data_IF_370072913693
#
_entry.id   IF_370072913693
#
_cell.length_a   1.000
_cell.length_b   1.000
_cell.length_c   1.000
_cell.angle_alpha   90.00
_cell.angle_beta   90.00
_cell.angle_gamma   90.00
#
_symmetry.space_group_name_H-M   'P 1'
#
loop_
_entity.id
_entity.type
_entity.pdbx_description
1 polymer ?
#
# COMPACT_ATOMS: atom_id res chain seq x y z
N UNK A 1 14.12 16.95 -29.91
CA UNK A 1 14.40 18.72 -30.10
C UNK A 1 15.57 18.68 -28.56
N UNK A 2 16.54 19.86 -29.18
CA UNK A 2 17.86 21.09 -28.32
C UNK A 2 18.14 19.81 -27.22
N UNK A 3 19.54 19.43 -27.03
CA UNK A 3 20.91 20.01 -27.41
C UNK A 3 21.00 21.41 -26.69
N UNK A 4 22.66 21.73 -26.45
CA UNK A 4 22.99 23.27 -25.93
C UNK A 4 24.42 21.96 -25.00
N UNK A 5 25.73 21.87 -24.95
CA UNK A 5 26.85 22.45 -25.19
C UNK A 5 26.99 23.98 -24.46
N UNK A 6 28.09 24.50 -23.88
CA UNK A 6 28.98 24.78 -24.29
C UNK A 6 30.54 24.50 -23.09
N UNK A 7 31.66 24.75 -22.82
CA UNK A 7 32.98 23.60 -23.27
C UNK A 7 34.23 24.18 -23.12
N UNK A 8 35.19 23.33 -22.96
CA UNK A 8 36.66 23.23 -22.88
C UNK A 8 37.45 24.13 -21.68
N UNK A 9 38.59 23.59 -21.69
CA UNK A 9 39.71 23.50 -22.03
C UNK A 9 41.02 22.53 -21.33
N UNK A 10 41.39 22.44 -22.33
CA UNK A 10 42.79 21.86 -22.59
C UNK A 10 44.23 22.06 -21.50
N UNK A 11 45.46 21.16 -20.89
CA UNK A 11 45.92 20.68 -21.92
C UNK A 11 47.00 19.51 -21.34
N UNK A 12 47.53 18.81 -22.17
CA UNK A 12 48.33 17.25 -21.90
C UNK A 12 49.80 17.98 -21.90
N UNK A 13 50.82 16.76 -21.05
CA UNK A 13 51.56 16.51 -21.78
C UNK A 13 52.26 15.24 -20.51
N UNK A 14 53.08 14.41 -21.25
CA UNK A 14 53.84 13.04 -20.96
C UNK A 14 54.97 13.41 -21.45
N UNK A 15 55.85 12.98 -19.81
CA UNK A 15 57.20 12.80 -20.35
C UNK A 15 57.98 11.53 -19.77
N UNK A 16 58.71 11.17 -20.71
CA UNK A 16 59.95 9.19 -20.51
C UNK A 16 61.50 10.06 -20.61
N UNK A 17 61.79 8.66 -20.08
CA UNK A 17 63.21 9.02 -19.89
C UNK A 17 64.05 10.17 -19.44
N UNK A 18 65.60 10.25 -18.91
CA UNK A 18 66.49 9.28 -19.03
C UNK A 18 67.86 8.81 -17.90
N UNK A 19 68.34 7.96 -18.21
CA UNK A 19 69.23 7.33 -17.14
C UNK A 19 70.93 7.62 -16.90
N UNK A 20 71.86 8.16 -16.11
CA UNK A 20 73.15 8.17 -15.96
C UNK A 20 73.53 9.66 -16.60
N UNK A 21 74.88 9.79 -16.22
CA UNK A 21 76.31 8.82 -15.62
C UNK A 21 77.42 10.20 -14.63
N UNK A 22 77.93 9.34 -14.37
CA UNK A 22 79.46 9.11 -13.46
C UNK A 22 79.93 11.20 -13.13
N UNK A 23 80.80 11.00 -12.77
CA UNK A 23 82.38 11.08 -12.57
C UNK A 23 82.92 10.63 -11.72
N UNK A 24 84.22 10.36 -11.99
CA UNK A 24 85.24 9.71 -11.32
C UNK A 24 86.83 10.39 -11.51
N UNK A 25 87.17 10.44 -10.39
CA UNK A 25 88.81 10.87 -10.27
C UNK A 25 89.46 10.64 -8.28
N UNK A 26 90.41 9.64 -8.76
CA UNK A 26 92.12 9.90 -8.78
C UNK A 26 92.64 10.90 -8.33
N UNK A 27 93.70 11.24 -7.88
CA UNK A 27 94.78 9.94 -7.91
C UNK A 27 95.89 9.96 -7.02
N UNK A 28 96.82 8.77 -6.61
CA UNK A 28 97.76 8.78 -5.88
C UNK A 28 99.00 9.60 -5.32
N UNK A 29 99.71 9.64 -4.68
CA UNK A 29 100.86 10.07 -4.60
C UNK A 29 101.52 8.85 -3.82
N UNK A 30 102.62 8.02 -3.91
CA UNK A 30 103.10 7.23 -3.25
C UNK A 30 105.04 8.19 -3.03
N UNK A 31 105.96 8.57 -2.69
CA UNK A 31 107.15 8.72 -2.42
C UNK A 31 107.92 8.09 -1.35
N UNK A 32 108.77 7.87 -2.02
CA UNK A 32 110.07 6.51 -0.79
C UNK A 32 111.04 7.12 -0.85
N UNK A 33 111.49 6.91 0.46
CA UNK A 33 113.55 6.85 -0.03
C UNK A 33 113.92 7.86 1.37
N UNK A 34 114.53 7.49 2.47
CA UNK A 34 115.50 8.38 3.22
C UNK A 34 114.92 9.37 4.72
N UNK A 35 115.45 9.19 5.60
CA UNK A 35 116.78 8.82 5.85
C UNK A 35 117.16 8.08 7.63
N UNK A 36 118.22 7.26 7.95
CA UNK A 36 118.51 6.97 9.04
C UNK A 36 118.71 7.60 9.99
N UNK A 37 118.80 7.68 11.40
CA UNK A 37 119.00 8.80 12.36
C UNK A 37 118.57 9.41 13.45
N UNK A 38 117.47 8.60 14.15
CA UNK A 38 117.49 9.47 15.29
C UNK A 38 116.55 8.50 16.38
N UNK A 39 116.45 7.33 16.44
CA UNK A 39 115.68 6.53 17.00
C UNK A 39 116.61 5.78 18.53
N UNK A 40 118.08 6.36 18.28
CA UNK A 40 118.85 5.78 19.25
C UNK A 40 119.18 6.25 20.39
N UNK A 41 118.71 7.29 20.79
CA UNK A 41 118.78 8.40 21.51
C UNK A 41 117.30 9.21 22.63
N UNK A 42 116.42 8.75 22.19
CA UNK A 42 114.97 8.60 22.99
C UNK A 42 114.66 7.66 23.87
N UNK A 43 115.32 6.92 23.51
CA UNK A 43 114.67 5.47 24.29
C UNK A 43 115.78 5.17 25.56
N UNK A 44 116.87 5.90 26.25
CA UNK A 44 117.53 5.56 27.34
C UNK A 44 117.14 6.53 28.57
N UNK A 45 115.98 7.58 28.36
CA UNK A 45 115.33 8.44 29.52
C UNK A 45 114.51 8.15 30.42
N UNK A 46 113.46 7.22 29.95
CA UNK A 46 112.38 6.93 30.26
C UNK A 46 111.99 5.48 31.15
N UNK A 47 113.87 4.58 30.88
CA UNK A 47 114.70 3.83 32.09
C UNK A 47 114.51 3.95 33.42
N UNK A 48 114.18 4.60 34.04
CA UNK A 48 114.63 5.41 35.31
C UNK A 48 113.24 5.57 36.32
N UNK A 49 112.14 5.17 35.63
CA UNK A 49 110.79 5.31 36.42
C UNK A 49 110.99 3.93 37.48
N UNK A 50 111.00 3.38 38.69
CA UNK A 50 110.63 2.54 39.15
C UNK A 50 109.35 2.22 38.95
N UNK A 51 109.32 0.59 39.18
CA UNK A 51 107.79 -0.05 38.24
C UNK A 51 106.36 0.34 39.30
N UNK A 52 106.00 1.26 38.51
CA UNK A 52 104.36 1.64 39.24
C UNK A 52 103.79 0.38 38.17
N UNK A 53 104.11 -0.65 38.94
CA UNK A 53 102.51 -1.67 38.67
C UNK A 53 101.37 -0.81 38.97
N UNK A 54 101.21 -0.80 37.51
CA UNK A 54 99.71 -0.11 37.11
C UNK A 54 98.54 -1.47 37.59
N UNK A 55 98.74 -0.92 38.78
CA UNK A 55 97.37 -1.79 39.33
C UNK A 55 96.41 -1.48 38.53
N UNK A 56 95.74 -1.85 37.59
CA UNK A 56 94.30 -1.88 36.94
C UNK A 56 93.28 -2.32 37.88
N UNK A 57 92.81 -0.70 38.43
CA UNK A 57 91.89 0.18 39.65
C UNK A 57 90.80 -0.92 39.64
N UNK A 58 90.53 -2.34 39.61
CA UNK A 58 89.12 -2.88 39.98
C UNK A 58 88.27 -1.72 40.43
N UNK A 59 87.33 -1.60 39.15
CA UNK A 59 86.15 -0.48 39.61
C UNK A 59 84.88 -1.11 39.36
N UNK A 60 84.24 -0.88 40.26
CA UNK A 60 81.96 -1.24 40.62
C UNK A 60 81.49 -0.99 39.28
N UNK A 61 80.16 -1.26 39.37
CA UNK A 61 78.88 -0.94 38.84
C UNK A 61 79.25 0.43 38.94
N UNK A 62 79.28 1.06 37.43
CA UNK A 62 79.03 2.59 37.44
C UNK A 62 80.57 3.56 36.94
N UNK A 63 81.63 2.70 37.57
CA UNK A 63 83.02 3.33 37.31
C UNK A 63 83.36 3.19 35.76
N UNK A 64 84.10 4.42 35.53
CA UNK A 64 84.64 3.94 34.48
C UNK A 64 85.77 3.35 34.26
N UNK A 65 85.59 2.52 32.89
CA UNK A 65 86.68 1.27 32.56
C UNK A 65 87.40 2.16 31.43
N UNK A 66 87.28 3.02 31.25
CA UNK A 66 88.83 4.02 30.09
C UNK A 66 90.43 3.60 29.80
N UNK A 67 90.44 3.41 31.39
CA UNK A 67 91.88 3.19 31.57
C UNK A 67 91.74 1.96 32.81
N UNK A 68 91.06 1.28 33.30
CA UNK A 68 90.30 -0.13 34.63
C UNK A 68 89.79 -1.17 34.03
N UNK A 69 89.98 -2.25 34.79
CA UNK A 69 89.67 -3.64 34.48
C UNK A 69 87.98 -3.25 35.72
N UNK A 70 86.89 -4.28 34.70
CA UNK A 70 85.70 -4.00 35.58
C UNK A 70 85.57 -4.70 36.87
N UNK A 71 85.29 -4.61 38.09
CA UNK A 71 85.27 -6.25 38.69
C UNK A 71 84.01 -7.12 37.96
N UNK A 72 84.47 -8.15 38.82
CA UNK A 72 83.81 -9.12 38.42
C UNK A 72 82.38 -9.23 37.82
N UNK A 73 81.65 -9.89 37.05
CA UNK A 73 79.78 -9.95 36.94
C UNK A 73 79.75 -7.97 36.14
N UNK A 74 80.91 -7.62 35.57
CA UNK A 74 80.66 -6.10 35.17
C UNK A 74 81.31 -6.23 33.80
N UNK A 75 81.21 -5.68 32.79
CA UNK A 75 81.53 -5.85 31.51
C UNK A 75 81.87 -4.01 31.12
N UNK A 76 82.86 -3.55 30.64
CA UNK A 76 83.03 -2.66 30.18
C UNK A 76 82.00 -1.95 28.44
N UNK A 77 81.27 -0.87 28.85
CA UNK A 77 80.36 -1.11 27.71
C UNK A 77 80.10 0.49 27.66
N UNK A 78 81.10 0.78 26.73
CA UNK A 78 81.09 2.88 26.32
C UNK A 78 81.64 2.79 27.29
N UNK A 79 83.25 2.83 27.89
CA UNK A 79 83.80 3.14 28.71
C UNK A 79 83.18 3.34 30.32
N UNK A 80 82.03 2.28 30.52
CA UNK A 80 81.36 2.19 31.80
C UNK A 80 81.37 0.65 32.56
N UNK A 81 81.73 0.71 33.73
CA UNK A 81 81.31 -0.81 33.39
C UNK A 81 79.99 -0.72 34.72
N UNK A 82 79.42 -1.80 33.01
CA UNK A 82 77.83 -2.27 33.58
C UNK A 82 77.56 -3.64 34.01
N UNK A 83 76.70 -3.62 34.55
CA UNK A 83 75.56 -4.84 34.89
C UNK A 83 74.77 -5.11 33.65
N UNK A 84 74.55 -6.44 32.79
CA UNK A 84 73.63 -7.19 32.12
C UNK A 84 72.54 -7.25 32.75
N UNK A 85 71.28 -6.79 33.03
CA UNK A 85 70.07 -6.94 33.66
C UNK A 85 69.07 -8.38 32.84
N UNK A 86 68.95 -9.06 34.01
CA UNK A 86 67.52 -10.05 33.33
C UNK A 86 66.28 -9.60 32.90
N UNK A 87 65.38 -10.30 32.62
CA UNK A 87 63.62 -9.43 31.86
C UNK A 87 62.91 -9.54 33.18
N UNK A 88 62.82 -8.30 33.39
CA UNK A 88 61.86 -7.69 34.94
C UNK A 88 62.71 -6.85 35.24
N UNK A 89 64.43 -7.32 35.35
CA UNK A 89 65.43 -6.18 36.61
C UNK A 89 65.40 -4.76 35.94
N UNK A 90 65.63 -4.21 36.98
CA UNK A 90 65.60 -2.43 36.91
C UNK A 90 66.67 -1.95 36.02
N UNK A 91 66.48 -1.11 35.53
CA UNK A 91 67.44 -0.30 34.43
C UNK A 91 67.59 1.21 34.89
N UNK A 92 67.19 1.35 36.07
CA UNK A 92 67.32 3.01 36.31
C UNK A 92 68.37 3.66 36.32
N UNK A 93 69.17 2.54 36.64
CA UNK A 93 70.72 2.80 36.65
C UNK A 93 71.65 3.23 35.44
N UNK A 94 72.29 3.97 34.70
CA UNK A 94 72.94 4.11 33.42
C UNK A 94 73.65 3.16 33.38
N UNK A 95 74.43 2.23 34.07
CA UNK A 95 75.56 1.34 34.00
C UNK A 95 74.52 -0.04 34.42
N UNK A 96 73.22 0.04 33.73
CA UNK A 96 72.42 -1.18 34.44
C UNK A 96 72.35 -1.69 33.15
N UNK A 97 72.39 -1.96 31.80
CA UNK A 97 71.76 -2.50 31.06
C UNK A 97 71.03 -3.74 31.01
N UNK A 98 70.21 -3.62 29.89
CA UNK A 98 69.23 -5.18 29.37
C UNK A 98 69.97 -5.93 28.75
N UNK A 99 69.81 -7.40 29.13
CA UNK A 99 70.15 -8.64 27.93
C UNK A 99 70.03 -8.47 27.12
N UNK A 100 70.36 -8.84 25.96
CA UNK A 100 70.12 -9.45 24.47
C UNK A 100 68.74 -9.75 24.17
N UNK A 101 67.83 -9.04 23.30
CA UNK A 101 66.58 -9.41 23.51
C UNK A 101 65.45 -8.60 24.17
N UNK A 102 66.13 -7.42 24.95
CA UNK A 102 65.13 -6.78 26.12
C UNK A 102 65.41 -5.32 25.90
N UNK A 103 64.68 -4.69 26.42
CA UNK A 103 64.44 -3.24 26.09
C UNK A 103 64.54 -2.14 27.64
N UNK A 104 65.01 -1.36 27.85
CA UNK A 104 64.57 -0.51 29.31
C UNK A 104 63.37 -0.05 28.92
N UNK A 105 62.31 -0.23 29.34
CA UNK A 105 61.19 0.52 29.33
C UNK A 105 60.90 1.09 30.37
N UNK A 106 59.93 2.02 31.39
CA UNK A 106 59.40 2.31 32.05
C UNK A 106 60.44 1.97 33.74
N UNK A 107 61.65 2.07 33.40
CA UNK A 107 62.97 1.59 34.36
C UNK A 107 63.09 -0.14 34.74
N UNK A 108 62.23 -1.04 33.88
CA UNK A 108 62.87 -2.23 33.71
C UNK A 108 63.18 -3.15 32.33
N UNK A 109 63.46 -3.79 32.59
CA UNK A 109 64.31 -4.97 31.19
C UNK A 109 63.13 -5.51 30.89
N UNK A 110 62.48 -5.16 29.53
CA UNK A 110 61.04 -6.06 29.25
C UNK A 110 61.60 -6.62 27.64
N UNK A 111 60.92 -7.64 27.39
CA UNK A 111 61.30 -8.15 26.25
C UNK A 111 60.45 -7.25 25.03
N UNK A 112 59.69 -7.15 23.68
CA UNK A 112 59.22 -6.70 23.01
C UNK A 112 58.50 -7.38 22.10
N UNK A 113 57.32 -7.68 21.72
CA UNK A 113 56.54 -8.42 21.28
C UNK A 113 56.01 -7.43 20.08
N UNK A 114 56.12 -8.45 19.04
CA UNK A 114 55.54 -8.14 17.77
C UNK A 114 53.64 -8.01 17.38
N UNK A 115 53.42 -7.83 16.56
CA UNK A 115 51.89 -7.79 16.56
C UNK A 115 51.45 -8.98 16.13
N UNK A 116 50.55 -9.79 16.71
CA UNK A 116 50.08 -10.81 17.09
C UNK A 116 50.83 -12.19 17.96
N UNK A 117 51.87 -11.86 18.43
CA UNK A 117 52.51 -12.58 19.32
C UNK A 117 52.00 -11.98 20.71
N UNK A 118 52.07 -13.27 21.90
CA UNK A 118 51.61 -13.14 22.79
C UNK A 118 52.51 -12.05 24.08
N UNK A 119 51.56 -11.46 24.35
CA UNK A 119 51.97 -10.31 26.02
C UNK A 119 51.36 -10.91 27.09
N UNK A 120 51.14 -11.75 27.11
CA UNK A 120 50.78 -12.70 28.23
C UNK A 120 52.09 -13.13 28.73
N UNK A 121 52.79 -13.23 28.82
CA UNK A 121 54.32 -13.56 28.79
C UNK A 121 55.16 -12.72 30.05
N UNK A 122 55.50 -13.13 30.79
CA UNK A 122 55.82 -12.19 31.86
C UNK A 122 57.24 -11.32 31.41
N UNK A 123 57.32 -10.08 32.20
CA UNK A 123 58.22 -9.09 31.43
C UNK A 123 58.19 -8.81 29.93
N UNK A 124 56.98 -9.06 29.13
CA UNK A 124 56.96 -8.90 27.64
C UNK A 124 55.68 -7.81 27.49
N UNK A 125 56.04 -6.78 26.83
CA UNK A 125 55.36 -5.46 26.28
C UNK A 125 55.32 -5.60 25.17
N UNK A 126 54.42 -5.05 24.01
CA UNK A 126 54.11 -4.89 22.75
C UNK A 126 55.16 -3.68 22.37
N UNK A 127 55.45 -3.67 20.82
CA UNK A 127 56.43 -2.74 20.24
C UNK A 127 55.31 -1.66 20.06
N UNK A 128 55.66 -0.23 20.02
CA UNK A 128 55.67 0.77 20.47
C UNK A 128 53.97 1.44 18.94
N UNK A 129 53.14 1.61 19.47
CA UNK A 129 52.68 1.65 18.31
C UNK A 129 51.35 0.38 18.54
N UNK A 130 51.30 -0.53 19.20
CA UNK A 130 50.34 -2.03 19.18
C UNK A 130 50.13 -1.94 21.06
N UNK A 131 49.17 -2.40 21.19
CA UNK A 131 48.50 -2.84 22.69
C UNK A 131 48.49 -4.51 23.38
N UNK A 132 48.58 -4.67 24.26
CA UNK A 132 48.35 -5.89 24.86
C UNK A 132 46.50 -5.93 24.94
N UNK A 133 46.04 -7.17 24.13
CA UNK A 133 44.73 -7.39 24.24
C UNK A 133 44.48 -8.63 24.22
N UNK A 134 43.38 -9.10 25.43
CA UNK A 134 43.46 -10.64 25.41
C UNK A 134 44.91 -11.48 25.54
N UNK A 135 46.17 -10.83 25.81
CA UNK A 135 46.98 -11.65 25.98
C UNK A 135 48.28 -11.92 24.46
N UNK A 136 47.49 -11.03 23.48
CA UNK A 136 47.70 -11.02 22.27
C UNK A 136 48.24 -9.39 21.61
N UNK A 137 49.34 -9.19 21.32
CA UNK A 137 49.65 -7.81 20.76
C UNK A 137 48.72 -7.61 19.54
N UNK A 138 48.37 -6.24 19.77
CA UNK A 138 47.00 -5.43 18.53
C UNK A 138 47.31 -4.40 18.15
N UNK A 139 46.90 -4.00 17.06
CA UNK A 139 47.32 -2.46 16.74
C UNK A 139 45.49 -2.32 16.47
N UNK A 140 45.30 -0.74 17.40
CA UNK A 140 43.96 0.05 17.71
C UNK A 140 43.82 0.68 16.59
N UNK A 141 43.52 0.55 15.16
CA UNK A 141 42.77 0.95 13.94
C UNK A 141 41.76 1.77 13.86
N UNK A 142 42.49 3.43 13.69
CA UNK A 142 41.36 4.94 13.50
C UNK A 142 39.91 4.63 12.58
N UNK A 143 38.84 5.36 13.09
CA UNK A 143 38.04 5.21 12.26
C UNK A 143 38.29 5.51 10.36
N UNK A 144 37.57 4.64 9.68
CA UNK A 144 37.72 4.58 8.40
C UNK A 144 39.15 3.54 7.99
N UNK A 145 39.99 3.35 8.79
CA UNK A 145 41.03 2.66 8.28
C UNK A 145 40.77 0.83 8.73
N UNK A 146 41.54 0.00 7.70
CA UNK A 146 41.85 -1.31 7.58
C UNK A 146 41.76 -2.52 8.84
N UNK A 147 40.94 -2.93 8.98
CA UNK A 147 40.53 -4.32 10.14
C UNK A 147 41.03 -5.51 9.51
N UNK A 148 40.85 -5.41 8.13
CA UNK A 148 41.16 -6.91 7.46
C UNK A 148 42.16 -7.95 8.15
N UNK A 149 43.59 -6.80 8.14
CA UNK A 149 44.75 -8.08 8.49
C UNK A 149 44.50 -8.21 9.93
N UNK A 150 44.69 -9.17 10.11
CA UNK A 150 44.68 -10.09 11.25
C UNK A 150 45.97 -9.18 12.79
N UNK A 151 45.52 -9.52 13.94
CA UNK A 151 45.61 -8.57 14.95
C UNK A 151 45.38 -6.85 14.99
N UNK A 152 44.69 -6.62 13.99
CA UNK A 152 44.16 -5.11 13.84
C UNK A 152 42.70 -5.24 14.64
N UNK A 153 42.53 -4.57 16.11
CA UNK A 153 41.19 -4.79 16.05
C UNK A 153 40.77 -2.70 16.22
N UNK A 154 39.15 -2.54 16.32
CA UNK A 154 39.17 -1.28 15.48
C UNK A 154 39.08 -0.74 16.83
N UNK A 155 38.98 0.61 17.26
CA UNK A 155 39.42 1.65 18.32
C UNK A 155 37.76 1.41 18.57
N UNK A 156 37.72 1.37 20.67
CA UNK A 156 37.01 1.15 21.48
C UNK A 156 35.56 2.50 20.58
N UNK A 157 34.32 1.98 20.77
CA UNK A 157 32.90 2.54 20.00
C UNK A 157 32.88 2.38 18.76
N UNK A 158 33.85 1.59 17.88
CA UNK A 158 33.72 1.76 16.46
C UNK A 158 34.37 0.07 16.06
N UNK A 159 33.24 -0.49 14.86
CA UNK A 159 33.29 -2.00 14.88
C UNK A 159 34.09 -2.36 13.44
N UNK A 160 34.34 -3.23 13.37
CA UNK A 160 34.94 -3.96 11.74
C UNK A 160 33.61 -4.41 11.24
N UNK A 161 33.49 -3.39 9.99
CA UNK A 161 32.62 -3.81 9.15
C UNK A 161 32.85 -3.68 7.89
N UNK A 162 32.56 -4.96 6.77
CA UNK A 162 33.22 -4.80 5.72
C UNK A 162 34.93 -4.14 5.29
N UNK A 163 35.59 -4.87 6.76
CA UNK A 163 36.56 -4.63 6.71
C UNK A 163 37.61 -3.46 6.54
N UNK A 164 36.55 -2.48 7.40
CA UNK A 164 36.79 -1.32 7.96
C UNK A 164 36.18 -0.74 9.28
N UNK A 165 37.19 0.06 10.00
CA UNK A 165 36.58 0.43 11.17
C UNK A 165 35.37 1.64 10.97
N UNK A 166 33.89 1.07 11.39
CA UNK A 166 33.12 1.92 11.47
C UNK A 166 32.60 2.52 12.42
N UNK A 167 31.87 3.74 12.67
CA UNK A 167 30.63 3.55 13.56
C UNK A 167 29.66 3.08 13.60
N UNK A 168 28.77 2.68 14.10
CA UNK A 168 27.19 2.12 13.79
C UNK A 168 26.38 3.60 14.48
N UNK A 169 25.22 3.91 13.69
CA UNK A 169 24.05 4.89 14.22
C UNK A 169 22.88 3.98 14.79
N UNK A 170 22.31 4.24 15.70
CA UNK A 170 21.10 4.06 16.19
C UNK A 170 20.05 4.33 14.44
N UNK A 171 19.25 4.09 14.40
CA UNK A 171 17.72 4.29 13.82
C UNK A 171 17.43 5.86 14.16
N UNK A 172 16.84 6.62 13.38
CA UNK A 172 16.12 8.02 13.47
C UNK A 172 17.90 8.99 13.81
N UNK A 173 19.09 8.31 13.61
CA UNK A 173 20.39 9.15 14.13
C UNK A 173 20.74 9.37 12.48
N UNK A 174 22.09 10.23 12.29
CA UNK A 174 22.40 10.61 11.19
C UNK A 174 23.61 9.62 10.74
N UNK A 175 23.74 9.06 9.73
CA UNK A 175 24.35 8.63 9.14
C UNK A 175 25.33 8.99 7.95
N UNK A 176 25.46 10.68 7.43
CA UNK A 176 25.79 11.29 6.98
C UNK A 176 27.39 11.37 6.99
N UNK A 177 27.48 10.91 8.47
CA UNK A 177 29.00 11.54 8.64
C UNK A 177 29.94 9.91 8.26
N UNK A 178 31.11 10.49 7.31
CA UNK A 178 31.95 9.55 6.98
C UNK A 178 32.16 8.75 7.97
N UNK A 179 32.09 7.56 7.19
CA UNK A 179 32.51 6.25 8.11
C UNK A 179 31.60 5.60 9.01
N UNK A 180 30.14 6.15 9.07
CA UNK A 180 29.38 5.85 10.05
C UNK A 180 28.33 5.23 9.29
N UNK A 181 27.88 4.24 9.29
CA UNK A 181 26.91 3.47 8.92
C UNK A 181 25.75 2.65 9.97
N UNK A 182 24.73 2.63 9.58
CA UNK A 182 23.16 2.12 10.41
C UNK A 182 23.96 1.06 11.18
N UNK A 183 23.12 0.46 12.45
CA UNK A 183 22.81 -0.48 13.06
C UNK A 183 22.20 -1.83 12.05
N UNK A 184 22.84 -3.00 12.01
CA UNK A 184 22.15 -3.75 11.36
C UNK A 184 20.80 -4.14 11.43
N UNK A 185 20.43 -4.42 9.79
CA UNK A 185 18.88 -3.98 9.56
C UNK A 185 18.14 -2.32 9.24
N UNK A 186 19.59 -1.91 9.10
CA UNK A 186 18.95 -0.34 9.19
C UNK A 186 19.50 -0.04 7.67
N UNK A 187 19.37 0.86 6.67
CA UNK A 187 19.84 1.98 5.73
C UNK A 187 20.04 2.95 6.18
N UNK A 188 20.98 3.72 4.95
CA UNK A 188 21.27 5.01 5.70
C UNK A 188 20.48 5.82 4.05
N UNK A 189 19.66 6.57 4.51
CA UNK A 189 18.24 7.22 3.40
C UNK A 189 18.90 8.35 3.81
N UNK A 190 18.39 9.72 2.58
CA UNK A 190 18.85 10.85 2.97
C UNK A 190 19.43 11.38 4.05
N UNK A 191 20.34 10.96 4.47
CA UNK A 191 21.72 11.44 5.48
C UNK A 191 21.27 10.42 7.08
N UNK A 192 20.25 9.74 7.05
CA UNK A 192 19.38 9.11 8.10
C UNK A 192 19.46 7.71 8.31
N UNK A 193 20.05 7.02 9.31
CA UNK A 193 19.22 5.74 9.32
C UNK A 193 18.00 5.41 9.72
N UNK A 194 17.41 4.56 8.44
CA UNK A 194 15.73 3.99 8.57
C UNK A 194 15.91 2.41 8.55
N UNK A 195 14.60 2.56 8.69
CA UNK A 195 14.26 0.68 8.70
C UNK A 195 13.45 1.05 8.22
N UNK A 196 13.50 0.01 6.81
CA UNK A 196 12.43 -0.53 6.28
C UNK A 196 11.29 -1.75 6.56
N UNK A 197 10.37 -1.20 6.30
CA UNK A 197 9.65 -2.44 6.66
C UNK A 197 8.15 -2.86 6.03
N UNK A 198 8.09 -3.66 5.68
CA UNK A 198 7.19 -5.01 4.54
C UNK A 198 5.47 -4.49 5.80
N UNK A 199 4.78 -4.79 4.16
CA UNK A 199 3.08 -4.26 4.38
C UNK A 199 2.78 -5.42 5.98
N UNK A 200 1.86 -4.87 6.92
CA UNK A 200 1.60 -4.86 8.15
C UNK A 200 2.28 -4.65 9.17
N UNK A 201 3.83 -4.68 8.86
CA UNK A 201 4.74 -3.84 9.86
C UNK A 201 3.78 -2.91 10.38
N UNK A 202 4.47 -2.38 12.08
CA UNK A 202 4.57 -0.97 12.63
C UNK A 202 5.35 0.13 11.66
N UNK A 203 5.04 1.21 11.44
CA UNK A 203 5.84 2.24 11.00
C UNK A 203 5.40 3.78 11.70
N UNK A 204 4.69 3.13 13.09
CA UNK A 204 4.54 4.23 14.06
C UNK A 204 5.90 5.29 14.65
N UNK A 205 7.20 4.55 14.42
CA UNK A 205 8.14 5.25 14.84
C UNK A 205 8.53 5.99 13.63
N UNK A 206 9.31 7.24 13.59
CA UNK A 206 9.62 8.19 12.57
C UNK A 206 10.94 7.31 11.95
N UNK A 207 11.70 6.53 12.30
CA UNK A 207 12.60 6.64 11.72
C UNK A 207 12.11 5.40 10.51
N UNK A 208 10.84 4.69 10.75
CA UNK A 208 10.28 3.24 10.05
C UNK A 208 9.98 4.05 8.60
N UNK A 209 9.93 2.88 7.67
CA UNK A 209 9.64 3.61 6.23
C UNK A 209 9.11 2.23 6.05
N UNK A 210 7.69 2.59 5.03
CA UNK A 210 7.09 1.33 4.60
C UNK A 210 7.61 1.14 3.13
N UNK A 211 8.30 -0.26 3.01
CA UNK A 211 8.54 -0.76 1.72
C UNK A 211 8.12 -0.65 0.60
N UNK A 212 8.60 -0.62 -0.53
CA UNK A 212 7.98 0.04 -2.05
C UNK A 212 7.00 1.01 -2.01
N UNK A 213 5.52 1.00 -2.28
CA UNK A 213 4.74 1.22 -2.91
C UNK A 213 3.78 1.31 -1.75
N UNK A 214 4.12 1.11 -0.15
CA UNK A 214 3.17 0.80 0.73
C UNK A 214 3.46 1.81 1.51
N UNK A 215 1.96 2.86 2.04
CA UNK A 215 2.10 3.65 3.12
C UNK A 215 1.68 3.81 4.08
N UNK A 216 2.44 4.42 5.52
CA UNK A 216 1.90 4.63 6.34
C UNK A 216 0.98 4.74 6.78
N UNK A 217 -0.03 3.75 7.36
CA UNK A 217 -1.38 4.65 7.50
C UNK A 217 -1.79 4.21 8.95
N UNK A 218 -2.33 4.97 9.62
CA UNK A 218 -2.54 4.57 11.62
C UNK A 218 -1.34 3.42 11.95
N UNK A 219 -0.23 3.84 12.00
CA UNK A 219 1.23 3.39 12.45
C UNK A 219 1.57 2.17 11.66
N UNK A 220 0.72 1.77 10.52
CA UNK A 220 1.24 0.14 10.09
C UNK A 220 1.34 0.53 8.22
N UNK A 221 2.08 -0.17 8.09
CA UNK A 221 2.27 -0.21 6.71
C UNK A 221 1.55 -0.84 5.65
N UNK A 222 0.69 -0.24 4.95
CA UNK A 222 -0.21 -0.63 3.77
C UNK A 222 -0.24 -0.79 2.53
N UNK A 223 -0.42 -1.40 1.45
CA UNK A 223 -0.46 -1.61 0.17
C UNK A 223 -2.17 -0.71 -0.16
N UNK A 224 -1.86 0.44 -0.78
CA UNK A 224 -2.87 1.32 -1.51
C UNK A 224 -3.20 0.75 -2.97
N UNK A 225 -4.38 0.60 -2.95
CA UNK A 225 -4.94 -0.02 -4.41
C UNK A 225 -5.87 0.81 -4.79
N UNK A 226 -6.19 1.28 -6.21
CA UNK A 226 -6.77 1.64 -7.32
C UNK A 226 -8.18 1.43 -6.96
N UNK A 227 -9.21 1.83 -7.65
CA UNK A 227 -10.56 1.25 -7.96
C UNK A 227 -10.43 0.10 -8.70
N UNK A 228 -11.80 -0.73 -8.52
CA UNK A 228 -11.28 -2.32 -9.16
C UNK A 228 -9.95 -3.15 -8.56
N UNK A 229 -8.91 -2.89 -7.59
CA UNK A 229 -7.96 -3.46 -7.18
C UNK A 229 -8.68 -4.49 -5.96
N UNK A 230 -7.86 -5.46 -6.02
CA UNK A 230 -8.22 -6.76 -5.11
C UNK A 230 -7.78 -5.80 -3.64
N UNK A 231 -8.64 -5.81 -2.00
CA UNK A 231 -8.43 -5.27 -1.15
C UNK A 231 -9.22 -6.35 0.04
N UNK A 232 -9.04 -7.59 -0.49
CA UNK A 232 -9.18 -8.59 0.13
C UNK A 232 -8.17 -9.55 1.12
N UNK A 233 -6.72 -8.79 0.06
CA UNK A 233 -5.36 -9.46 0.79
C UNK A 233 -4.61 -8.43 2.03
N UNK A 234 -4.37 -9.15 3.10
CA UNK A 234 -4.27 -8.39 3.99
C UNK A 234 -3.57 -7.60 4.36
N UNK A 235 -3.38 -6.36 5.12
CA UNK A 235 -2.35 -5.02 5.10
C UNK A 235 -2.99 -4.20 3.13
N UNK A 236 -3.83 -4.89 2.78
CA UNK A 236 -4.30 -3.76 1.42
C UNK A 236 -5.46 -2.99 2.17
N UNK A 237 -5.50 -1.59 1.26
CA UNK A 237 -6.30 -0.97 1.78
C UNK A 237 -6.91 -0.12 0.38
N UNK A 238 -8.01 0.35 0.04
CA UNK A 238 -8.29 1.12 -0.67
C UNK A 238 -7.54 2.81 -1.33
N UNK A 239 -7.37 3.39 -1.82
CA UNK A 239 -6.97 4.85 -1.84
C UNK A 239 -8.19 5.32 -1.38
N UNK A 240 -7.90 6.59 -0.72
CA UNK A 240 -9.00 7.22 -0.09
C UNK A 240 -9.68 7.87 -1.37
N UNK A 241 -11.08 7.61 -0.71
CA UNK A 241 -12.72 8.27 -1.78
C UNK A 241 -12.83 6.71 -2.38
N UNK A 242 -12.43 5.24 -2.03
CA UNK A 242 -13.37 4.41 -2.47
C UNK A 242 -13.05 3.35 -1.26
N UNK A 243 -13.88 2.29 -1.03
CA UNK A 243 -13.87 2.02 0.45
C UNK A 243 -13.75 0.27 -0.55
N UNK A 244 -13.85 -0.88 0.45
CA UNK A 244 -13.63 -2.48 0.11
C UNK A 244 -14.71 -2.68 0.38
N UNK A 245 -15.06 -3.55 -0.58
CA UNK A 245 -16.43 -4.41 -1.07
C UNK A 245 -16.21 -5.58 -1.55
N UNK A 246 -17.21 -6.54 -0.88
CA UNK A 246 -16.61 -7.73 -1.61
C UNK A 246 -15.20 -7.87 -1.87
N UNK A 247 -14.21 -7.79 -1.58
CA UNK A 247 -12.97 -7.99 -1.86
C UNK A 247 -12.44 -6.72 -2.83
N UNK A 248 -13.10 -6.08 -3.19
CA UNK A 248 -12.66 -4.79 -4.28
C UNK A 248 -12.95 -3.81 -4.12
N UNK A 249 -12.22 -2.79 -4.18
CA UNK A 249 -11.91 -1.40 -4.24
C UNK A 249 -13.06 -1.05 -4.77
N UNK A 250 -13.89 -0.24 -4.36
CA UNK A 250 -15.26 0.09 -4.91
C UNK A 250 -15.42 1.93 -4.78
N UNK A 251 -16.52 2.26 -5.43
CA UNK A 251 -16.63 3.98 -5.31
C UNK A 251 -17.90 3.92 -5.00
N UNK A 252 -18.51 4.46 -3.76
CA UNK A 252 -19.98 5.15 -3.89
C UNK A 252 -20.27 6.08 -4.22
N UNK A 253 -21.11 6.19 -5.36
CA UNK A 253 -21.93 7.43 -6.02
C UNK A 253 -23.12 7.56 -5.01
N UNK A 254 -23.28 9.17 -5.21
CA UNK A 254 -24.45 10.09 -4.55
C UNK A 254 -25.49 9.57 -5.92
N UNK A 255 -26.59 10.09 -5.39
CA UNK A 255 -28.14 10.10 -5.67
C UNK A 255 -27.67 11.03 -7.04
N UNK A 256 -28.38 10.62 -8.26
CA UNK A 256 -28.04 10.97 -10.00
C UNK A 256 -26.85 10.98 -10.20
N UNK A 257 -25.76 10.23 -9.73
CA UNK A 257 -24.49 10.33 -9.66
C UNK A 257 -24.22 8.82 -10.88
N UNK A 258 -23.49 8.87 -11.70
CA UNK A 258 -23.15 7.66 -12.54
C UNK A 258 -22.58 6.38 -12.19
N UNK A 259 -23.06 5.23 -12.54
CA UNK A 259 -22.79 4.27 -11.62
C UNK A 259 -22.49 3.25 -12.96
N UNK A 260 -22.77 3.41 -14.34
CA UNK A 260 -22.09 2.56 -16.08
C UNK A 260 -20.88 1.95 -15.66
N UNK A 261 -19.72 2.81 -15.28
CA UNK A 261 -18.40 2.40 -14.75
C UNK A 261 -18.25 1.33 -13.81
N UNK A 262 -17.33 0.13 -14.25
CA UNK A 262 -17.35 -0.77 -13.38
C UNK A 262 -16.60 -0.02 -11.94
N UNK A 263 -16.89 -1.53 -11.01
CA UNK A 263 -16.46 -0.70 -9.52
C UNK A 263 -17.18 0.79 -8.99
N UNK A 264 -18.29 0.87 -9.68
CA UNK A 264 -19.00 2.76 -8.92
C UNK A 264 -20.18 1.95 -8.83
N UNK A 265 -20.36 2.12 -6.79
CA UNK A 265 -21.96 1.42 -6.18
C UNK A 265 -22.41 2.40 -5.55
N UNK A 266 -23.81 2.08 -6.47
CA UNK A 266 -24.73 3.79 -5.79
C UNK A 266 -24.71 3.75 -3.65
N UNK A 267 -24.60 4.63 -3.07
CA UNK A 267 -24.93 5.00 -2.10
C UNK A 267 -26.08 3.55 -1.19
N UNK A 268 -26.01 3.12 -0.09
CA UNK A 268 -27.40 2.33 0.62
C UNK A 268 -28.65 2.92 0.16
N UNK A 269 -29.98 2.18 0.23
CA UNK A 269 -31.37 2.73 -0.31
C UNK A 269 -31.41 3.41 -1.91
N UNK A 270 -30.32 3.46 -2.42
CA UNK A 270 -30.15 3.43 -4.63
C UNK A 270 -30.42 2.90 -5.04
N UNK A 271 -30.36 2.63 -6.31
CA UNK A 271 -30.26 1.33 -6.97
C UNK A 271 -29.66 2.02 -8.82
N UNK A 272 -29.01 1.46 -9.00
CA UNK A 272 -28.36 1.78 -10.50
C UNK A 272 -29.81 1.63 -11.52
N UNK A 273 -30.06 2.48 -11.88
CA UNK A 273 -30.70 2.66 -13.06
C UNK A 273 -30.61 3.08 -14.08
N UNK A 274 -31.01 2.72 -15.34
CA UNK A 274 -30.76 3.51 -16.23
C UNK A 274 -29.11 4.24 -16.37
N UNK A 275 -28.32 3.60 -15.73
CA UNK A 275 -26.72 3.95 -15.37
C UNK A 275 -26.23 5.03 -14.50
N UNK A 276 -27.40 5.40 -13.72
CA UNK A 276 -27.59 6.07 -12.78
C UNK A 276 -28.06 5.61 -11.31
N UNK A 277 -27.58 6.24 -10.34
CA UNK A 277 -27.72 6.01 -8.92
C UNK A 277 -29.28 6.77 -8.41
N UNK A 278 -30.66 5.96 -8.98
CA UNK A 278 -31.75 6.50 -8.35
C UNK A 278 -32.25 5.93 -7.09
N UNK A 279 -33.15 6.78 -6.31
CA UNK A 279 -34.29 6.52 -5.76
C UNK A 279 -35.58 5.77 -6.02
N UNK A 280 -35.91 4.31 -5.68
CA UNK A 280 -37.24 3.75 -5.42
C UNK A 280 -38.29 4.85 -4.75
N UNK A 281 -38.99 5.06 -5.21
CA UNK A 281 -40.84 5.48 -4.65
C UNK A 281 -41.46 3.88 -5.04
N UNK A 282 -42.09 3.84 -3.56
CA UNK A 282 -43.85 2.72 -3.84
C UNK A 282 -44.78 3.44 -4.37
N UNK A 283 -45.75 2.59 -4.78
CA UNK A 283 -46.57 3.14 -5.90
C UNK A 283 -47.42 4.16 -4.50
N UNK A 284 -48.14 4.97 -4.94
CA UNK A 284 -48.70 6.68 -3.99
C UNK A 284 -47.46 7.28 -3.23
N UNK A 285 -46.52 7.26 -3.86
CA UNK A 285 -45.68 7.61 -3.20
C UNK A 285 -44.88 8.82 -4.58
N UNK A 286 -44.84 10.16 -3.58
CA UNK A 286 -44.15 10.83 -4.67
C UNK A 286 -43.21 10.29 -5.37
N UNK A 287 -42.76 10.83 -7.17
CA UNK A 287 -41.45 10.67 -6.91
C UNK A 287 -41.47 12.67 -8.57
N UNK A 288 -41.97 13.16 -7.69
CA UNK A 288 -41.04 14.77 -8.38
C UNK A 288 -40.24 15.03 -8.04
N UNK A 289 -39.27 14.06 -7.17
CA UNK A 289 -38.48 14.71 -6.61
C UNK A 289 -37.03 13.88 -7.09
N UNK A 290 -35.90 15.07 -7.90
CA UNK A 290 -35.20 14.87 -8.62
C UNK A 290 -34.59 13.25 -8.76
N UNK A 291 -34.02 12.37 -9.36
CA UNK A 291 -33.71 11.22 -9.19
C UNK A 291 -34.34 10.06 -8.69
N UNK A 292 -35.28 10.54 -8.30
CA UNK A 292 -36.63 9.70 -8.34
C UNK A 292 -37.41 8.60 -8.89
N UNK A 293 -37.39 7.49 -8.98
CA UNK A 293 -38.19 6.51 -10.28
C UNK A 293 -38.87 5.66 -9.23
N UNK A 294 -40.34 5.04 -10.14
CA UNK A 294 -41.10 4.26 -8.96
C UNK A 294 -40.42 2.86 -9.19
N UNK A 295 -40.56 2.04 -8.53
CA UNK A 295 -40.81 0.56 -7.90
C UNK A 295 -41.23 -0.17 -9.55
N UNK A 296 -40.49 -0.82 -10.31
CA UNK A 296 -40.61 -1.84 -11.39
C UNK A 296 -42.48 -1.87 -11.27
N UNK A 297 -42.26 -1.63 -13.07
CA UNK A 297 -44.19 -2.31 -13.47
C UNK A 297 -44.94 -0.53 -13.10
N UNK A 298 -43.85 0.45 -12.13
CA UNK A 298 -44.84 1.62 -12.23
C UNK A 298 -44.26 2.87 -12.87
N UNK A 299 -44.48 3.81 -13.35
CA UNK A 299 -44.58 4.99 -14.13
C UNK A 299 -45.34 6.55 -13.24
N UNK A 300 -44.19 7.43 -13.10
CA UNK A 300 -44.33 8.67 -12.60
C UNK A 300 -45.65 9.67 -13.39
N UNK A 301 -46.58 10.17 -12.59
CA UNK A 301 -47.80 10.49 -13.25
C UNK A 301 -47.93 11.87 -12.22
N UNK A 302 -48.46 13.14 -12.99
CA UNK A 302 -48.55 14.24 -11.77
C UNK A 302 -47.90 13.80 -10.94
N UNK A 303 -46.61 13.64 -10.37
CA UNK A 303 -45.34 13.64 -9.27
C UNK A 303 -45.72 12.40 -8.42
N UNK A 304 -46.86 11.83 -8.88
CA UNK A 304 -46.85 10.73 -8.26
C UNK A 304 -46.77 9.15 -9.02
N UNK A 305 -46.27 7.98 -8.08
CA UNK A 305 -45.74 6.71 -8.61
C UNK A 305 -47.55 5.95 -8.63
N UNK A 306 -47.94 6.02 -10.06
CA UNK A 306 -49.44 5.04 -10.37
C UNK A 306 -48.67 2.92 -10.81
N UNK A 307 -49.52 2.66 -10.61
CA UNK A 307 -49.64 1.84 -11.61
C UNK A 307 -50.53 1.39 -12.70
N UNK A 308 -50.25 1.22 -13.91
CA UNK A 308 -51.24 1.16 -15.04
C UNK A 308 -51.78 -0.70 -15.17
N UNK A 309 -52.92 -0.61 -14.97
CA UNK A 309 -54.06 -1.10 -15.48
C UNK A 309 -54.97 -1.78 -15.86
N UNK A 310 -54.73 -2.89 -16.60
CA UNK A 310 -55.51 -3.00 -17.59
C UNK A 310 -57.30 -3.28 -17.91
N UNK A 311 -58.00 -3.24 -18.55
CA UNK A 311 -59.35 -3.50 -18.13
C UNK A 311 -59.80 -4.45 -17.98
N UNK A 312 -61.48 -4.94 -16.78
CA UNK A 312 -61.36 -6.11 -16.10
C UNK A 312 -60.03 -5.71 -14.94
N UNK A 313 -59.12 -5.44 -14.86
CA UNK A 313 -58.15 -5.28 -13.69
C UNK A 313 -58.55 -4.16 -12.50
N UNK A 314 -58.45 -4.28 -11.40
CA UNK A 314 -58.92 -3.79 -9.89
C UNK A 314 -57.72 -2.28 -10.20
N UNK A 315 -58.91 -1.71 -10.16
CA UNK A 315 -58.25 0.31 -9.42
C UNK A 315 -58.92 0.58 -8.40
N UNK A 316 -59.29 -0.45 -7.73
CA UNK A 316 -59.87 0.26 -6.06
C UNK A 316 -58.84 0.89 -5.02
N UNK A 317 -57.47 0.60 -5.32
CA UNK A 317 -56.29 1.06 -4.76
C UNK A 317 -55.93 2.92 -5.47
N UNK A 318 -56.07 3.68 -4.87
CA UNK A 318 -56.31 4.91 -5.64
C UNK A 318 -54.56 5.59 -6.56
N UNK A 319 -53.12 4.73 -6.76
CA UNK A 319 -52.63 4.32 -7.00
C UNK A 319 -52.16 3.59 -8.07
N UNK A 320 -53.52 3.09 -8.34
CA UNK A 320 -53.86 2.00 -9.14
C UNK A 320 -54.82 2.91 -10.44
N UNK A 321 -53.93 3.18 -12.00
CA UNK A 321 -54.73 3.72 -13.08
C UNK A 321 -55.42 2.82 -13.98
N UNK A 322 -56.44 2.99 -14.88
CA UNK A 322 -56.87 2.22 -15.71
C UNK A 322 -56.18 2.96 -17.25
N UNK A 323 -55.89 2.05 -17.86
CA UNK A 323 -54.76 1.89 -18.90
C UNK A 323 -55.83 2.29 -20.19
N UNK A 324 -55.75 3.00 -21.50
CA UNK A 324 -56.02 2.91 -22.32
C UNK A 324 -57.33 3.89 -23.08
N UNK A 325 -57.57 4.52 -21.62
CA UNK A 325 -58.97 5.49 -21.82
C UNK A 325 -60.06 4.76 -20.54
N UNK A 326 -60.16 3.74 -20.39
CA UNK A 326 -60.83 2.62 -19.42
C UNK A 326 -61.51 3.42 -18.08
N UNK A 327 -62.35 3.60 -17.62
CA UNK A 327 -62.59 4.22 -16.70
C UNK A 327 -62.79 2.89 -15.14
N UNK A 328 -62.56 3.48 -14.23
CA UNK A 328 -62.61 3.22 -12.55
C UNK A 328 -64.04 3.32 -12.20
N UNK A 329 -64.61 2.09 -12.21
CA UNK A 329 -65.86 1.69 -11.74
C UNK A 329 -66.35 0.51 -10.78
N UNK A 330 -66.61 0.94 -9.80
CA UNK A 330 -66.94 -0.22 -8.75
C UNK A 330 -65.73 -0.94 -7.99
N UNK A 331 -64.25 -0.06 -8.06
CA UNK A 331 -63.27 -0.75 -7.75
C UNK A 331 -62.52 -1.22 -9.35
N UNK A 332 -62.88 -1.49 -10.42
CA UNK A 332 -62.98 -2.58 -11.60
C UNK A 332 -62.56 -1.43 -13.06
N UNK A 333 -61.37 -1.23 -13.73
CA UNK A 333 -61.24 -1.01 -14.70
C UNK A 333 -62.42 -1.52 -15.88
N UNK A 334 -63.22 -0.64 -16.68
CA UNK A 334 -64.20 -0.55 -17.78
C UNK A 334 -63.98 0.28 -18.80
N UNK A 335 -63.73 -0.24 -19.68
CA UNK A 335 -64.17 0.10 -21.25
C UNK A 335 -65.41 0.61 -21.81
N UNK A 336 -65.12 1.98 -21.90
CA UNK A 336 -66.66 2.50 -22.05
C UNK A 336 -66.90 2.49 -23.70
N UNK A 337 -68.13 1.28 -24.13
CA UNK A 337 -68.14 0.68 -25.41
C UNK A 337 -69.65 1.27 -26.40
N UNK A 338 -69.11 1.81 -27.24
CA UNK A 338 -71.01 2.35 -27.79
C UNK A 338 -71.85 1.66 -28.23
N UNK A 339 -73.16 2.39 -28.62
CA UNK A 339 -74.26 1.52 -28.82
C UNK A 339 -73.76 0.10 -30.04
N UNK A 340 -74.32 -0.94 -29.71
CA UNK A 340 -74.30 -2.33 -30.81
C UNK A 340 -72.68 -2.66 -30.19
N UNK A 341 -71.46 -1.89 -29.30
CA UNK A 341 -70.58 -2.48 -28.72
C UNK A 341 -70.83 -3.69 -27.70
N UNK A 342 -69.59 -4.62 -27.78
CA UNK A 342 -69.56 -5.83 -26.99
C UNK A 342 -69.15 -5.74 -25.60
N UNK A 343 -70.69 -6.03 -24.89
CA UNK A 343 -70.27 -5.88 -23.12
C UNK A 343 -69.89 -7.38 -22.46
N UNK A 344 -69.46 -7.85 -23.65
CA UNK A 344 -69.50 -9.38 -22.82
C UNK A 344 -67.86 -9.45 -22.05
N UNK A 345 -68.01 -10.35 -20.71
CA UNK A 345 -66.64 -10.23 -19.85
C UNK A 345 -66.52 -9.02 -19.10
N UNK A 346 -67.32 -8.69 -18.58
CA UNK A 346 -67.18 -7.49 -17.53
C UNK A 346 -66.64 -6.46 -17.26
N UNK A 347 -65.33 -6.38 -18.18
CA UNK A 347 -64.45 -5.31 -18.18
C UNK A 347 -64.94 -4.07 -19.34
N UNK A 348 -66.36 -4.17 -20.22
CA UNK A 348 -66.63 -2.99 -20.78
C UNK A 348 -67.87 -2.78 -20.23
N UNK A 349 -68.05 -1.26 -20.21
CA UNK A 349 -69.88 -0.93 -19.69
C UNK A 349 -70.40 -0.60 -21.08
N UNK A 350 -71.26 -0.19 -21.09
CA UNK A 350 -72.40 0.77 -22.02
C UNK A 350 -72.23 2.05 -22.05
N UNK A 351 -72.21 2.45 -22.81
CA UNK A 351 -72.32 3.78 -22.71
C UNK A 351 -73.57 4.97 -22.20
N UNK A 352 -73.50 6.08 -21.82
CA UNK A 352 -74.83 6.59 -21.22
C UNK A 352 -76.02 6.24 -22.25
N UNK A 353 -77.11 6.18 -21.59
CA UNK A 353 -78.44 5.57 -22.18
C UNK A 353 -78.77 4.58 -23.09
N UNK A 354 -77.28 3.40 -22.72
CA UNK A 354 -77.18 1.91 -23.16
C UNK A 354 -77.06 1.24 -22.25
N UNK A 355 -77.85 0.27 -22.16
CA UNK A 355 -77.85 -1.07 -21.21
C UNK A 355 -77.53 -2.52 -21.78
N UNK A 356 -76.17 -3.27 -20.64
CA UNK A 356 -76.02 -4.59 -21.75
C UNK A 356 -76.74 -5.41 -21.71
N UNK A 357 -77.18 -6.02 -22.94
CA UNK A 357 -78.47 -6.89 -23.01
C UNK A 357 -77.74 -8.03 -23.88
N UNK A 358 -77.32 -9.28 -22.89
CA UNK A 358 -77.03 -10.26 -23.83
C UNK A 358 -75.55 -10.35 -24.16
N UNK A 359 -74.47 -9.46 -24.01
CA UNK A 359 -73.40 -9.22 -24.33
C UNK A 359 -72.84 -8.18 -25.40
N UNK A 360 -74.22 -7.48 -25.79
CA UNK A 360 -74.71 -6.02 -26.78
C UNK A 360 -74.48 -5.22 -25.96
N UNK A 361 -74.35 -3.51 -25.94
CA UNK A 361 -74.67 -2.43 -25.56
C UNK A 361 -76.07 -2.18 -26.50
N UNK A 362 -77.23 -1.95 -26.04
CA UNK A 362 -79.02 -1.78 -26.43
C UNK A 362 -79.40 -0.33 -25.78
N UNK A 363 -80.07 0.25 -26.83
CA UNK A 363 -80.46 1.19 -26.14
C UNK A 363 -82.28 0.36 -25.68
N UNK A 364 -82.93 1.01 -24.74
CA UNK A 364 -84.34 0.53 -25.03
C UNK A 364 -85.06 1.48 -25.05
N UNK A 365 -85.89 0.87 -25.92
CA UNK A 365 -86.89 2.03 -26.30
C UNK A 365 -88.63 1.67 -26.06
N UNK A 366 -88.87 2.75 -25.64
CA UNK A 366 -90.80 2.56 -25.32
C UNK A 366 -91.73 2.20 -26.23
N UNK A 367 -92.90 1.34 -26.06
CA UNK A 367 -94.02 1.52 -26.58
C UNK A 367 -94.19 2.52 -27.57
N UNK A 368 -94.62 2.43 -29.21
CA UNK A 368 -94.39 3.20 -30.14
C UNK A 368 -93.32 3.60 -30.92
N UNK A 369 -92.04 3.76 -30.11
CA UNK A 369 -90.48 3.91 -30.79
C UNK A 369 -90.19 2.86 -31.18
N UNK A 370 -89.43 3.11 -32.00
CA UNK A 370 -88.65 2.31 -33.53
C UNK A 370 -87.55 0.78 -33.14
N UNK A 371 -87.87 -0.16 -33.21
CA UNK A 371 -86.92 -1.37 -32.65
C UNK A 371 -86.59 -1.82 -34.42
N UNK A 372 -86.10 -0.81 -35.37
CA UNK A 372 -85.25 -1.61 -36.80
C UNK A 372 -83.75 -1.58 -36.75
N UNK A 373 -83.52 -1.24 -35.64
CA UNK A 373 -81.75 -0.76 -35.72
C UNK A 373 -81.37 -2.17 -34.65
N UNK A 374 -80.63 -2.99 -35.19
CA UNK A 374 -80.23 -4.03 -34.46
C UNK A 374 -79.46 -4.17 -32.76
N UNK A 375 -79.41 -2.92 -32.52
CA UNK A 375 -78.85 -2.67 -31.39
C UNK A 375 -79.80 -1.77 -30.75
N UNK A 376 -80.91 -2.11 -30.13
CA UNK A 376 -82.79 -1.68 -29.95
C UNK A 376 -83.47 -2.50 -29.04
N UNK A 377 -83.79 -2.36 -28.49
CA UNK A 377 -84.88 -3.23 -27.46
C UNK A 377 -86.03 -2.70 -26.92
N UNK A 378 -87.04 -3.54 -27.13
CA UNK A 378 -88.26 -2.51 -26.56
C UNK A 378 -88.35 -2.65 -24.63
N UNK A 379 -88.84 -1.53 -24.13
CA UNK A 379 -88.79 -1.37 -22.98
C UNK A 379 -90.25 -2.18 -22.05
N UNK A 380 -89.85 -2.38 -20.65
CA UNK A 380 -91.41 -3.13 -20.09
C UNK A 380 -91.85 -3.80 -20.51
N UNK A 381 -91.23 -5.18 -21.07
CA UNK A 381 -91.88 -6.64 -21.46
C UNK A 381 -92.14 -5.84 -22.97
N UNK A 382 -92.45 -5.23 -23.88
CA UNK A 382 -92.75 -4.81 -25.11
C UNK A 382 -92.16 -6.35 -25.95
N UNK A 383 -92.84 -6.17 -27.12
CA UNK A 383 -92.85 -6.77 -28.30
C UNK A 383 -92.17 -6.04 -29.56
N UNK A 384 -90.89 -6.52 -30.28
CA UNK A 384 -90.65 -5.61 -31.37
C UNK A 384 -91.44 -6.44 -32.49
N UNK A 385 -92.32 -5.82 -33.11
CA UNK A 385 -93.25 -6.40 -34.31
C UNK A 385 -92.80 -5.79 -35.36
N UNK A 386 -92.76 -5.17 -37.06
CA UNK A 386 -92.61 -4.68 -37.99
C UNK A 386 -91.86 -3.36 -37.61
N UNK A 387 -90.71 -3.34 -36.76
CA UNK A 387 -89.60 -2.47 -36.47
C UNK A 387 -90.16 -1.61 -35.64
N UNK A 388 -91.54 -1.82 -34.88
CA UNK A 388 -91.92 -0.74 -33.70
C UNK A 388 -92.23 -1.88 -32.41
N UNK A 389 -92.20 -1.28 -31.29
CA UNK A 389 -92.21 -1.79 -30.27
C UNK A 389 -93.83 -1.17 -29.89
N UNK A 390 -94.47 -2.51 -29.03
CA UNK A 390 -95.91 -2.61 -28.95
C UNK A 390 -95.72 -3.35 -27.19
N UNK A 391 -96.24 -2.57 -26.46
CA UNK A 391 -96.88 -3.28 -24.82
C UNK A 391 -97.85 -4.48 -25.26
N UNK A 392 -97.19 -5.09 -24.78
CA UNK A 392 -97.57 -6.46 -24.88
C UNK A 392 -99.33 -6.68 -23.78
N UNK A 393 -100.25 -6.36 -24.98
CA UNK A 393 -101.94 -6.29 -23.95
C UNK A 393 -102.40 -7.63 -23.97
N UNK A 394 -102.76 -7.50 -22.34
CA UNK A 394 -103.44 -8.78 -22.12
C UNK A 394 -105.09 -8.52 -22.61
N UNK A 395 -104.95 -9.67 -23.58
CA UNK A 395 -106.55 -9.75 -23.90
C UNK A 395 -107.99 -10.44 -23.38
N UNK A 396 -109.06 -9.65 -23.14
CA UNK A 396 -110.45 -10.44 -23.00
C UNK A 396 -111.07 -11.50 -23.43
N UNK A 397 -112.15 -12.07 -22.90
CA UNK A 397 -112.78 -13.11 -23.97
C UNK A 397 -113.30 -12.38 -25.14
N UNK A 398 -113.38 -13.39 -26.58
CA UNK A 398 -113.68 -12.46 -27.59
C UNK A 398 -112.72 -11.31 -28.19
N UNK A 399 -111.68 -11.12 -27.64
CA UNK A 399 -110.95 -10.18 -28.13
C UNK A 399 -109.94 -10.59 -29.04
N UNK A 400 -109.67 -9.69 -30.64
CA UNK A 400 -108.51 -9.69 -31.15
C UNK A 400 -107.04 -10.29 -30.53
N UNK A 401 -106.64 -11.75 -31.02
CA UNK A 401 -105.09 -12.08 -30.72
C UNK A 401 -104.26 -12.63 -32.03
N UNK A 402 -104.45 -12.03 -33.31
CA UNK A 402 -103.83 -11.99 -34.15
C UNK A 402 -102.87 -10.91 -34.23
N UNK A 403 -102.74 -10.10 -33.36
CA UNK A 403 -101.78 -9.08 -33.68
C UNK A 403 -100.29 -9.69 -32.76
N UNK A 404 -99.42 -10.03 -33.32
CA UNK A 404 -98.38 -10.30 -32.17
C UNK A 404 -97.97 -9.98 -31.12
N UNK A 405 -98.60 -9.00 -30.62
CA UNK A 405 -98.36 -8.12 -29.45
C UNK A 405 -99.77 -8.04 -28.43
N UNK A 406 -100.48 -8.80 -28.93
CA UNK A 406 -101.93 -9.26 -28.00
C UNK A 406 -102.00 -10.72 -27.52
N UNK A 407 -101.85 -11.00 -26.52
CA UNK A 407 -101.75 -12.08 -25.32
C UNK A 407 -103.21 -12.63 -25.01
N UNK A 408 -103.66 -13.74 -24.60
CA UNK A 408 -105.20 -13.73 -24.03
C UNK A 408 -104.90 -13.86 -22.54
N UNK A 409 -105.44 -13.10 -21.84
CA UNK A 409 -105.05 -13.36 -20.31
C UNK A 409 -105.34 -15.33 -20.26
N UNK A 410 -104.68 -15.43 -19.13
CA UNK A 410 -104.91 -16.97 -18.34
C UNK A 410 -106.41 -16.65 -17.69
N UNK A 411 -107.35 -17.81 -17.71
CA UNK A 411 -106.87 -18.87 -18.89
C UNK A 411 -107.25 -19.21 -19.75
N UNK A 412 -107.42 -17.99 -20.80
CA UNK A 412 -108.02 -18.46 -22.51
C UNK A 412 -106.40 -18.61 -23.13
N UNK A 413 -107.22 -19.13 -24.38
CA UNK A 413 -106.31 -19.38 -25.55
C UNK A 413 -106.42 -18.45 -26.52
N UNK A 414 -105.25 -18.36 -27.32
CA UNK A 414 -105.78 -17.49 -28.62
C UNK A 414 -106.22 -18.62 -29.56
N UNK A 415 -107.25 -19.05 -30.38
CA UNK A 415 -108.10 -19.94 -31.44
C UNK A 415 -108.76 -18.97 -32.54
N UNK A 416 -108.24 -19.52 -33.65
CA UNK A 416 -108.61 -18.54 -35.22
C UNK A 416 -108.47 -17.24 -34.90
N UNK A 417 -107.15 -16.22 -33.91
CA UNK A 417 -106.95 -15.19 -33.62
C UNK A 417 -108.67 -14.46 -32.84
N UNK A 418 -109.20 -15.22 -31.70
CA UNK A 418 -110.49 -14.57 -30.70
C UNK A 418 -109.34 -15.44 -29.58
N UNK A 419 -109.53 -13.94 -28.75
CA UNK A 419 -109.31 -15.46 -27.33
C UNK A 419 -110.43 -16.09 -26.57
N UNK A 420 -110.47 -17.59 -26.72
CA UNK A 420 -111.42 -18.46 -25.97
C UNK A 420 -111.05 -19.00 -24.76
N UNK A 421 -111.89 -19.18 -23.85
CA UNK A 421 -111.71 -20.03 -22.80
C UNK A 421 -110.80 -21.71 -22.59
N UNK A 422 -109.55 -21.01 -22.44
CA UNK A 422 -109.33 -23.20 -22.27
C UNK A 422 -110.23 -24.10 -21.79
N UNK A 423 -110.98 -24.63 -22.28
CA UNK A 423 -111.73 -25.80 -21.81
C UNK A 423 -110.80 -26.78 -21.64
N UNK A 424 -110.95 -27.20 -20.18
CA UNK A 424 -109.65 -28.24 -19.39
C UNK A 424 -109.92 -29.36 -20.07
N UNK A 425 -109.56 -30.47 -21.07
CA UNK A 425 -109.32 -31.22 -20.76
C UNK A 425 -108.25 -32.19 -19.91
N UNK A 426 -108.16 -32.67 -18.88
CA UNK A 426 -107.64 -33.52 -17.99
C UNK A 426 -107.10 -34.50 -19.38
#
# INVERSE_FOLDING_TARGET
>A
MAAFRVAAIVAAAAIVLIATPVSAGAATTAATVADAGTIATAVRRWAQHPALTYRRRVVGPGGSCAFATCRAGTECVRHTCSVWVAPGGSCTAAYRLCKSGTTCIGGKCLKQACLGRSCAARNTVCKPGSECHAGTCVQRVRLGGSCTAAHRLCKSGTSCIGGKCLKQACFGRSCAARNTVCKPGGVCHAGTCIQWVAPGGSCAASYRRCLGKAACIRGKCVKQVCLGGSCAARNTVCKPGSECHAGTCVQRVRLGGSCTAAHRLCKSGTSCIGGKCLKQACFGRSCAARNTVCKPGGVCHAGTCIQWVAPGGSCAVGYRRCLGGATCVAGTCVTVVPRGGSCAGGAAKCAAGTECFRGTCVVWVAPGGSCKATCTRCAGGSICTDGKCYALVTRGVGEDCRPAYASCGRPLMCRRGICVRSTGGY
#
